data_IF_034825472447
#
_entry.id   IF_034825472447
#
_cell.length_a   1.000
_cell.length_b   1.000
_cell.length_c   1.000
_cell.angle_alpha   90.00
_cell.angle_beta   90.00
_cell.angle_gamma   90.00
#
_symmetry.space_group_name_H-M   'P 1'
#
loop_
_entity.id
_entity.type
_entity.pdbx_description
1 polymer ?
#
# COMPACT_ATOMS: atom_id res chain seq x y z
N UNK A 1 -48.09 -36.57 -13.12
CA UNK A 1 -47.84 -35.99 -12.76
C UNK A 1 -47.06 -35.88 -11.53
N UNK A 2 -45.69 -35.09 -11.63
CA UNK A 2 -44.54 -35.07 -11.33
C UNK A 2 -44.31 -34.92 -9.82
N UNK A 3 -43.01 -35.66 -9.34
CA UNK A 3 -42.50 -35.93 -8.13
C UNK A 3 -42.07 -34.18 -8.27
N UNK A 4 -41.84 -33.92 -6.65
CA UNK A 4 -40.87 -32.65 -6.25
C UNK A 4 -39.58 -33.54 -5.94
N UNK A 5 -38.71 -33.39 -6.31
CA UNK A 5 -36.73 -33.67 -6.11
C UNK A 5 -36.55 -32.69 -5.11
N UNK A 6 -35.98 -32.63 -4.22
CA UNK A 6 -35.01 -32.38 -3.06
C UNK A 6 -33.73 -31.21 -3.93
N UNK A 7 -33.94 -30.43 -3.39
CA UNK A 7 -32.71 -29.54 -3.33
C UNK A 7 -31.88 -29.51 -2.20
N UNK A 8 -30.41 -29.52 -1.78
CA UNK A 8 -29.85 -29.95 -1.19
C UNK A 8 -29.50 -28.55 -0.18
N UNK A 9 -29.25 -28.49 1.39
CA UNK A 9 -29.52 -27.58 1.96
C UNK A 9 -27.91 -27.27 1.80
N UNK A 10 -28.14 -26.11 1.21
CA UNK A 10 -26.91 -24.61 0.97
C UNK A 10 -26.52 -24.32 2.32
N UNK A 11 -25.30 -25.38 2.91
CA UNK A 11 -24.51 -24.82 4.63
C UNK A 11 -24.14 -23.95 4.53
N UNK A 12 -23.79 -22.82 4.46
CA UNK A 12 -22.99 -21.45 4.62
C UNK A 12 -23.19 -20.65 5.87
N UNK A 13 -22.11 -21.41 6.34
CA UNK A 13 -21.79 -20.77 7.82
C UNK A 13 -21.78 -18.89 7.53
N UNK A 14 -22.47 -18.36 8.06
CA UNK A 14 -22.23 -16.83 7.76
C UNK A 14 -20.66 -16.35 8.81
N UNK A 15 -19.79 -16.06 8.27
CA UNK A 15 -18.83 -15.19 8.72
C UNK A 15 -19.26 -14.49 9.67
N UNK A 16 -18.43 -14.54 10.98
CA UNK A 16 -18.55 -13.51 11.94
C UNK A 16 -18.66 -12.29 11.63
N UNK A 17 -19.78 -11.26 11.97
CA UNK A 17 -19.71 -10.63 11.57
C UNK A 17 -18.42 -9.72 12.97
N UNK A 18 -17.35 -8.81 12.58
CA UNK A 18 -16.57 -8.47 13.61
C UNK A 18 -16.98 -6.74 13.81
N UNK A 19 -17.35 -6.32 14.59
CA UNK A 19 -17.77 -5.03 15.30
C UNK A 19 -16.08 -3.99 15.20
N UNK A 20 -15.85 -3.09 14.13
CA UNK A 20 -14.47 -2.68 14.35
C UNK A 20 -14.63 -1.97 15.18
N UNK A 21 -14.27 -1.64 16.48
CA UNK A 21 -14.02 -0.68 17.44
C UNK A 21 -12.91 -0.48 17.66
N UNK A 22 -12.65 0.49 16.89
CA UNK A 22 -11.44 1.06 17.68
C UNK A 22 -11.00 1.82 18.50
N UNK A 23 -10.04 1.33 19.11
CA UNK A 23 -9.62 2.27 20.45
C UNK A 23 -8.95 3.12 20.48
N UNK A 24 -9.75 4.44 21.46
CA UNK A 24 -8.99 5.53 21.05
C UNK A 24 -7.92 6.17 21.68
N UNK A 25 -6.71 6.20 20.85
CA UNK A 25 -5.05 5.72 21.48
C UNK A 25 -5.24 6.98 22.88
N UNK A 26 -4.94 6.60 23.90
CA UNK A 26 -4.52 7.13 25.02
C UNK A 26 -3.85 8.67 24.39
N UNK A 27 -4.48 10.17 25.14
CA UNK A 27 -3.71 11.09 25.34
C UNK A 27 -1.96 11.20 25.76
N UNK A 28 -1.34 11.72 25.04
CA UNK A 28 -0.12 11.91 26.03
C UNK A 28 -0.32 12.57 27.01
N UNK A 29 0.43 11.99 27.97
CA UNK A 29 0.42 12.55 29.29
C UNK A 29 1.15 14.27 29.29
N UNK A 30 0.39 15.37 29.58
CA UNK A 30 1.03 16.51 29.78
C UNK A 30 1.84 16.70 30.42
N UNK A 31 3.33 16.90 30.73
CA UNK A 31 4.13 17.02 30.66
C UNK A 31 4.66 18.24 31.44
N UNK A 32 4.40 18.90 32.78
CA UNK A 32 4.05 19.54 33.36
C UNK A 32 5.71 20.45 33.07
N UNK A 33 5.79 21.64 32.78
CA UNK A 33 6.93 22.69 32.32
C UNK A 33 7.49 22.73 33.97
N UNK A 34 8.62 22.27 34.35
CA UNK A 34 9.65 22.41 35.22
C UNK A 34 10.74 23.56 34.66
N UNK A 35 10.56 24.57 35.19
CA UNK A 35 11.65 25.79 35.68
C UNK A 35 13.06 24.92 35.43
N UNK A 36 13.97 24.85 34.56
CA UNK A 36 15.35 24.45 34.80
C UNK A 36 16.43 26.06 34.84
N UNK A 37 16.58 26.38 36.17
CA UNK A 37 17.89 26.80 35.98
C UNK A 37 19.03 27.03 35.24
N UNK A 38 19.27 28.33 35.24
CA UNK A 38 20.42 28.64 34.19
C UNK A 38 21.82 28.62 35.06
N UNK A 39 22.93 28.30 34.53
CA UNK A 39 23.98 29.03 34.77
C UNK A 39 24.55 29.19 33.38
N UNK A 40 25.32 30.54 32.86
CA UNK A 40 26.05 31.28 32.23
C UNK A 40 27.17 30.45 32.12
N UNK A 41 27.65 29.71 31.23
CA UNK A 41 29.35 30.54 31.14
C UNK A 41 29.07 30.03 29.69
N UNK A 42 29.84 31.37 28.44
CA UNK A 42 30.54 31.75 27.14
C UNK A 42 31.55 30.40 27.21
N UNK A 43 31.70 30.31 25.93
CA UNK A 43 33.21 30.25 25.00
C UNK A 43 32.87 31.18 23.74
N UNK A 44 33.66 32.23 23.12
CA UNK A 44 33.79 32.55 22.08
C UNK A 44 34.51 31.44 21.22
N UNK A 45 33.74 30.87 20.25
CA UNK A 45 34.41 30.79 19.23
C UNK A 45 33.85 30.97 17.62
N UNK A 46 34.19 32.08 17.16
CA UNK A 46 33.79 32.15 15.66
C UNK A 46 33.27 31.26 14.64
N UNK A 47 32.47 30.98 14.04
CA UNK A 47 32.21 29.65 13.38
C UNK A 47 31.99 30.88 12.07
N UNK A 48 33.28 30.76 11.23
CA UNK A 48 33.52 31.02 9.92
C UNK A 48 31.99 29.93 9.40
N UNK A 49 31.22 30.81 8.41
CA UNK A 49 30.41 29.81 7.59
C UNK A 49 31.50 29.21 6.21
N UNK A 50 32.10 28.51 6.66
CA UNK A 50 32.29 27.24 5.14
C UNK A 50 30.75 26.72 4.80
N UNK A 51 30.86 27.03 3.82
CA UNK A 51 29.71 26.39 2.22
C UNK A 51 30.77 25.20 1.75
N UNK A 52 31.03 24.52 1.83
CA UNK A 52 30.85 23.38 1.32
C UNK A 52 31.30 21.82 1.51
N UNK A 53 30.12 21.21 2.02
CA UNK A 53 30.26 19.70 2.38
C UNK A 53 29.65 19.25 1.22
N UNK A 54 30.86 18.47 0.28
CA UNK A 54 31.04 17.96 -0.75
C UNK A 54 30.67 16.68 -0.43
N UNK A 55 29.42 15.66 -0.98
CA UNK A 55 28.73 14.36 -0.31
C UNK A 55 30.29 13.81 -0.82
N UNK A 56 30.00 12.81 0.52
CA UNK A 56 30.70 11.50 0.22
C UNK A 56 30.50 10.58 -0.81
N UNK A 57 32.12 9.84 -1.08
CA UNK A 57 32.20 9.95 -2.65
C UNK A 57 31.52 8.86 -2.66
N UNK A 58 31.11 7.61 -1.63
CA UNK A 58 30.30 6.16 -1.81
C UNK A 58 29.13 6.84 -2.36
N UNK A 59 28.16 7.81 -1.86
CA UNK A 59 27.39 8.65 -2.05
C UNK A 59 27.05 8.77 -3.76
N UNK A 60 28.18 9.96 -4.13
CA UNK A 60 28.60 10.12 -5.69
C UNK A 60 28.50 9.05 -6.53
N UNK A 61 29.33 8.07 -6.00
CA UNK A 61 29.23 6.65 -7.02
C UNK A 61 27.87 6.17 -6.76
N UNK A 62 26.94 5.94 -6.16
CA UNK A 62 25.49 5.69 -5.96
C UNK A 62 25.10 6.34 -6.97
N UNK A 63 25.25 7.85 -7.23
CA UNK A 63 24.02 8.57 -7.20
C UNK A 63 24.32 8.17 -9.35
N UNK A 64 25.67 8.03 -9.45
CA UNK A 64 26.07 7.88 -11.15
C UNK A 64 25.74 6.74 -11.52
N UNK A 65 25.47 5.68 -10.78
CA UNK A 65 25.06 4.23 -11.03
C UNK A 65 23.61 4.85 -11.39
N UNK A 66 22.81 4.96 -10.48
CA UNK A 66 21.73 5.29 -10.44
C UNK A 66 20.88 5.74 -11.98
N UNK A 67 21.82 7.47 -11.98
CA UNK A 67 21.67 8.17 -13.10
C UNK A 67 22.12 7.28 -14.38
N UNK A 68 23.35 6.38 -14.18
CA UNK A 68 23.39 5.22 -15.71
C UNK A 68 22.16 4.26 -15.65
N UNK A 69 21.75 3.46 -14.80
CA UNK A 69 20.34 2.77 -14.81
C UNK A 69 19.56 3.64 -15.34
N UNK A 70 18.95 4.91 -15.03
CA UNK A 70 17.70 5.95 -15.41
C UNK A 70 17.53 5.83 -16.99
N UNK A 71 19.12 6.35 -17.62
CA UNK A 71 19.19 6.48 -18.98
C UNK A 71 18.71 4.87 -19.81
N UNK A 72 19.71 4.13 -19.25
CA UNK A 72 19.09 2.65 -20.06
C UNK A 72 17.84 1.96 -19.95
N UNK A 73 17.57 2.69 -18.80
CA UNK A 73 15.95 1.95 -18.38
C UNK A 73 14.51 2.57 -19.58
N UNK A 74 15.41 4.09 -19.49
CA UNK A 74 14.11 5.24 -20.89
C UNK A 74 14.63 4.50 -22.02
N UNK A 75 16.01 4.49 -22.01
CA UNK A 75 16.29 3.51 -23.77
C UNK A 75 15.58 2.44 -23.72
N UNK A 76 15.56 1.60 -23.39
CA UNK A 76 14.85 -0.04 -23.16
C UNK A 76 13.37 0.05 -23.50
N UNK A 77 12.92 1.35 -22.30
CA UNK A 77 11.27 1.44 -22.53
C UNK A 77 11.30 2.10 -23.69
N UNK A 78 12.04 2.51 -24.49
CA UNK A 78 11.43 3.84 -26.15
C UNK A 78 11.81 2.33 -26.98
N UNK A 79 12.60 1.85 -26.91
CA UNK A 79 12.84 0.36 -27.74
C UNK A 79 11.71 -1.03 -27.06
N UNK A 80 10.85 -0.87 -26.52
CA UNK A 80 9.95 -1.74 -26.27
C UNK A 80 10.18 -2.54 -25.24
N UNK A 81 11.39 -2.76 -25.02
CA UNK A 81 11.88 -3.63 -23.76
C UNK A 81 11.33 -3.47 -22.77
N UNK A 82 9.77 -3.66 -22.33
CA UNK A 82 9.48 -3.54 -20.67
C UNK A 82 10.44 -4.03 -19.69
N UNK A 83 10.44 -5.60 -19.58
CA UNK A 83 10.86 -6.09 -18.48
C UNK A 83 12.61 -5.13 -18.13
N UNK A 84 13.29 -5.15 -19.25
CA UNK A 84 14.35 -4.25 -19.11
C UNK A 84 14.51 -2.77 -18.73
N UNK A 85 13.47 -2.36 -18.82
CA UNK A 85 12.75 -1.05 -18.37
C UNK A 85 12.62 -0.95 -17.08
N UNK A 86 11.36 -1.56 -16.66
CA UNK A 86 11.16 -1.75 -15.45
C UNK A 86 11.97 -2.04 -14.20
N UNK A 87 13.05 -2.96 -14.69
CA UNK A 87 14.13 -3.52 -13.97
C UNK A 87 15.46 -1.98 -14.06
N UNK A 88 15.67 -1.79 -14.66
CA UNK A 88 16.58 -0.45 -14.55
C UNK A 88 16.30 0.57 -14.15
N UNK A 89 15.06 0.80 -14.36
CA UNK A 89 14.33 1.92 -13.77
C UNK A 89 14.26 1.57 -12.37
N UNK A 90 13.70 0.31 -11.73
CA UNK A 90 14.14 0.47 -10.35
C UNK A 90 15.35 0.32 -10.02
N UNK A 91 15.94 -0.24 -10.33
CA UNK A 91 17.26 -0.35 -9.84
C UNK A 91 18.21 1.56 -9.40
N UNK A 92 17.78 2.13 -11.01
CA UNK A 92 18.07 3.66 -10.49
C UNK A 92 17.41 4.36 -9.34
N UNK A 93 15.86 4.02 -9.35
CA UNK A 93 15.10 4.23 -8.42
C UNK A 93 15.85 3.73 -6.97
N UNK A 94 16.17 3.23 -6.38
CA UNK A 94 16.90 2.58 -5.07
C UNK A 94 18.43 2.80 -5.53
N UNK A 95 18.66 3.00 -6.05
CA UNK A 95 20.20 3.82 -6.02
C UNK A 95 20.39 5.39 -6.11
N UNK A 96 19.36 6.25 -5.69
CA UNK A 96 19.88 7.23 -5.02
C UNK A 96 19.67 8.39 -5.99
N UNK A 97 18.63 8.68 -7.03
CA UNK A 97 18.18 9.62 -7.65
C UNK A 97 18.08 10.84 -7.10
N UNK A 98 17.99 11.85 -7.76
CA UNK A 98 18.20 13.23 -7.01
C UNK A 98 16.41 13.41 -7.38
N UNK A 99 15.88 14.23 -6.61
CA UNK A 99 14.54 14.43 -6.32
C UNK A 99 13.65 14.86 -7.48
N UNK A 100 14.00 15.22 -8.52
CA UNK A 100 13.26 15.58 -9.91
C UNK A 100 13.37 14.51 -10.64
N UNK A 101 14.39 13.56 -10.70
CA UNK A 101 14.47 12.08 -11.73
C UNK A 101 13.90 10.78 -10.74
N UNK A 102 13.40 11.18 -9.35
CA UNK A 102 12.67 10.31 -8.52
C UNK A 102 11.50 10.39 -9.01
N UNK A 103 10.85 11.64 -9.50
CA UNK A 103 9.19 11.85 -9.17
C UNK A 103 9.18 11.07 -10.93
N UNK A 104 9.80 11.75 -12.09
CA UNK A 104 9.60 11.13 -13.12
C UNK A 104 9.73 9.45 -13.17
N UNK A 105 10.84 9.18 -12.74
CA UNK A 105 11.56 7.42 -12.84
C UNK A 105 10.10 7.14 -12.19
N UNK A 106 9.42 7.55 -10.88
CA UNK A 106 8.17 6.47 -10.59
C UNK A 106 7.01 7.24 -11.68
N UNK A 107 6.88 7.71 -12.49
CA UNK A 107 5.83 7.71 -13.30
C UNK A 107 6.19 7.12 -14.56
N UNK A 108 7.16 6.71 -15.04
CA UNK A 108 7.61 6.08 -16.03
C UNK A 108 7.39 4.53 -15.79
N UNK A 109 7.90 4.45 -14.38
CA UNK A 109 7.31 2.81 -13.93
C UNK A 109 5.90 2.78 -13.53
N UNK A 110 5.10 3.56 -12.71
CA UNK A 110 3.54 3.17 -12.88
C UNK A 110 3.32 2.73 -14.45
N UNK A 111 3.48 3.79 -15.65
CA UNK A 111 3.19 2.91 -16.50
C UNK A 111 3.26 1.44 -17.56
N UNK A 112 4.79 1.05 -16.60
CA UNK A 112 5.19 0.04 -17.04
C UNK A 112 4.79 -1.03 -16.10
N UNK A 113 3.92 -0.99 -14.61
CA UNK A 113 2.96 -1.91 -14.24
C UNK A 113 1.77 -2.10 -14.82
N UNK A 114 1.08 -0.95 -15.58
CA UNK A 114 -0.12 -1.26 -15.97
C UNK A 114 0.02 -1.90 -17.62
N UNK A 115 1.51 -2.15 -17.75
CA UNK A 115 1.94 -2.57 -19.23
C UNK A 115 2.15 -3.99 -18.64
N UNK A 116 3.07 -4.35 -17.91
CA UNK A 116 3.51 -5.60 -17.67
C UNK A 116 3.15 -6.48 -16.18
N UNK A 117 2.40 -5.88 -15.08
CA UNK A 117 2.02 -6.33 -13.58
C UNK A 117 0.65 -5.77 -13.95
N UNK A 118 0.09 -5.20 -14.17
CA UNK A 118 -1.75 -5.09 -14.06
C UNK A 118 -2.44 -5.64 -15.33
N UNK A 119 -2.06 -5.50 -16.59
CA UNK A 119 -2.25 -6.20 -17.55
C UNK A 119 -2.21 -7.48 -17.60
N UNK A 120 -3.03 -8.22 -19.11
CA UNK A 120 -3.56 -9.43 -19.14
C UNK A 120 -2.34 -10.27 -19.78
N UNK A 121 -2.05 -10.76 -19.70
CA UNK A 121 -0.19 -12.19 -19.92
C UNK A 121 0.18 -11.95 -19.47
N UNK A 122 1.73 -12.65 -19.92
CA UNK A 122 3.33 -12.66 -18.85
C UNK A 122 4.39 -11.92 -19.56
N UNK A 123 4.87 -11.38 -19.71
CA UNK A 123 5.78 -10.60 -20.90
C UNK A 123 7.16 -11.73 -20.42
N UNK A 124 7.06 -11.62 -22.02
CA UNK A 124 8.45 -12.66 -21.70
C UNK A 124 9.88 -12.55 -21.27
N UNK A 125 10.41 -13.58 -20.34
CA UNK A 125 11.19 -13.40 -19.17
C UNK A 125 10.92 -12.50 -17.84
N UNK A 126 9.84 -12.47 -17.35
CA UNK A 126 9.14 -11.76 -16.74
C UNK A 126 9.28 -12.31 -15.34
N UNK A 127 10.30 -11.70 -14.80
CA UNK A 127 10.26 -12.29 -13.21
C UNK A 127 9.33 -12.51 -12.07
N UNK A 128 8.43 -11.57 -12.17
CA UNK A 128 7.43 -11.37 -11.34
C UNK A 128 6.22 -12.09 -12.07
N UNK A 129 6.21 -13.19 -12.71
CA UNK A 129 4.98 -13.21 -13.40
C UNK A 129 5.19 -14.69 -14.26
N UNK A 130 4.12 -15.70 -14.18
CA UNK A 130 3.90 -17.12 -14.76
C UNK A 130 2.72 -17.26 -15.26
N UNK A 131 2.43 -17.99 -16.07
CA UNK A 131 1.36 -18.60 -16.13
C UNK A 131 1.07 -19.94 -15.55
N UNK A 132 -0.10 -20.07 -14.43
CA UNK A 132 -0.31 -21.07 -14.19
C UNK A 132 -1.97 -22.01 -14.76
N UNK A 133 -1.57 -22.89 -14.84
CA UNK A 133 -2.48 -23.86 -15.36
C UNK A 133 -3.20 -24.59 -14.39
N UNK A 134 -4.83 -23.92 -14.34
CA UNK A 134 -6.11 -24.35 -13.16
C UNK A 134 -5.78 -26.05 -14.00
N UNK A 135 -5.98 -26.49 -12.09
CA UNK A 135 -5.94 -27.91 -11.71
C UNK A 135 -7.03 -28.22 -11.32
N UNK A 136 -7.63 -29.65 -11.15
CA UNK A 136 -8.84 -30.16 -10.74
C UNK A 136 -9.11 -29.93 -9.15
N UNK A 137 -10.03 -29.06 -8.64
CA UNK A 137 -9.69 -28.49 -7.04
C UNK A 137 -9.39 -27.16 -6.64
N UNK A 138 -8.99 -26.71 -8.51
CA UNK A 138 -8.84 -25.61 -7.71
C UNK A 138 -9.84 -24.62 -7.95
N UNK A 139 -9.57 -23.16 -6.56
CA UNK A 139 -10.40 -21.95 -7.21
C UNK A 139 -9.79 -20.84 -7.37
N UNK A 140 -10.33 -19.71 -7.51
CA UNK A 140 -9.70 -18.85 -7.70
C UNK A 140 -8.74 -17.74 -6.44
N UNK A 141 -9.30 -18.18 -4.70
CA UNK A 141 -9.22 -17.94 -3.96
C UNK A 141 -7.84 -18.77 -3.66
N UNK A 142 -8.08 -19.81 -3.70
CA UNK A 142 -6.88 -20.71 -3.33
C UNK A 142 -5.68 -20.67 -4.09
N UNK A 143 -5.64 -20.28 -5.22
CA UNK A 143 -4.45 -20.23 -6.26
C UNK A 143 -3.88 -18.40 -6.11
N UNK A 144 -4.95 -17.69 -5.92
CA UNK A 144 -4.41 -16.41 -5.00
C UNK A 144 -3.96 -16.30 -3.77
N UNK A 145 -4.19 -17.28 -2.93
CA UNK A 145 -3.55 -17.22 -1.69
C UNK A 145 -1.89 -17.92 -2.09
N UNK A 146 -2.02 -18.89 -2.43
CA UNK A 146 -0.80 -19.51 -2.71
C UNK A 146 0.79 -18.60 -3.07
N UNK A 147 -0.02 -17.47 -4.35
CA UNK A 147 0.83 -16.78 -4.97
C UNK A 147 0.78 -15.43 -3.97
N UNK A 148 -0.22 -15.08 -2.68
CA UNK A 148 -0.18 -14.16 -2.09
C UNK A 148 -0.38 -12.79 -2.66
N UNK A 149 -1.62 -13.11 -3.49
CA UNK A 149 -2.41 -12.39 -3.92
C UNK A 149 -3.96 -12.17 -3.25
N UNK A 150 -4.56 -11.38 -3.86
CA UNK A 150 -6.15 -11.43 -3.89
C UNK A 150 -6.57 -12.20 -4.83
N UNK A 151 -7.62 -12.27 -4.56
CA UNK A 151 -8.53 -13.23 -5.82
C UNK A 151 -9.18 -11.96 -6.69
N UNK A 152 -9.67 -10.99 -5.83
CA UNK A 152 -9.98 -10.01 -6.90
C UNK A 152 -8.40 -9.19 -7.94
N UNK A 153 -7.34 -8.91 -7.39
CA UNK A 153 -6.40 -8.93 -8.36
C UNK A 153 -6.41 -10.50 -9.25
N UNK A 154 -6.20 -11.12 -9.00
CA UNK A 154 -5.95 -12.21 -9.86
C UNK A 154 -7.30 -12.55 -10.63
N UNK A 155 -8.47 -12.01 -10.34
CA UNK A 155 -9.43 -11.88 -11.22
C UNK A 155 -9.68 -10.92 -12.38
N UNK A 156 -9.04 -9.78 -12.07
CA UNK A 156 -9.11 -8.37 -12.44
C UNK A 156 -7.69 -8.65 -13.86
N UNK A 157 -6.66 -9.07 -13.47
CA UNK A 157 -5.57 -9.43 -14.19
C UNK A 157 -6.06 -10.28 -15.07
N UNK A 158 -6.89 -11.08 -15.29
CA UNK A 158 -6.98 -12.63 -15.73
C UNK A 158 -8.73 -12.05 -16.44
N UNK A 159 -8.99 -11.13 -16.56
CA UNK A 159 -10.29 -10.70 -17.02
C UNK A 159 -11.36 -11.44 -17.14
N UNK A 160 -11.99 -11.98 -15.06
CA UNK A 160 -12.54 -13.47 -14.98
C UNK A 160 -13.41 -12.19 -14.33
N UNK A 161 -14.88 -11.91 -14.57
CA UNK A 161 -15.73 -11.24 -14.16
C UNK A 161 -16.80 -12.26 -13.27
N UNK A 162 -16.92 -13.04 -13.13
CA UNK A 162 -17.09 -13.96 -11.77
C UNK A 162 -15.75 -14.76 -11.78
N UNK A 163 -15.31 -14.66 -10.22
CA UNK A 163 -14.39 -15.64 -9.52
C UNK A 163 -14.61 -16.99 -9.35
N UNK A 164 -16.16 -17.49 -9.28
CA UNK A 164 -16.62 -18.71 -9.27
C UNK A 164 -16.21 -19.74 -10.42
N UNK A 165 -15.81 -18.71 -11.59
CA UNK A 165 -16.03 -19.57 -13.13
C UNK A 165 -14.77 -19.66 -13.86
N UNK A 166 -14.13 -20.45 -12.77
CA UNK A 166 -12.56 -20.95 -13.44
C UNK A 166 -12.63 -22.89 -13.55
N UNK A 167 -12.24 -23.04 -14.55
CA UNK A 167 -12.08 -24.16 -15.25
C UNK A 167 -10.70 -25.04 -15.65
N UNK A 168 -10.52 -26.37 -15.24
CA UNK A 168 -8.88 -27.19 -15.26
C UNK A 168 -9.07 -26.70 -17.03
N UNK A 169 -7.11 -26.84 -16.76
CA UNK A 169 -6.60 -26.10 -18.17
C UNK A 169 -6.31 -24.98 -18.52
N UNK A 170 -7.55 -23.93 -17.92
CA UNK A 170 -7.60 -22.86 -18.29
C UNK A 170 -5.98 -22.06 -17.77
N UNK A 171 -5.51 -21.07 -18.39
CA UNK A 171 -4.24 -20.54 -18.03
C UNK A 171 -4.15 -19.20 -17.47
N UNK A 172 -4.19 -18.86 -16.19
CA UNK A 172 -4.00 -17.67 -15.75
C UNK A 172 -2.82 -17.42 -15.55
N UNK A 173 -2.62 -15.91 -15.79
CA UNK A 173 -1.40 -15.22 -15.44
C UNK A 173 -1.33 -15.09 -14.03
N UNK A 174 -0.57 -15.08 -13.16
CA UNK A 174 -0.44 -14.85 -11.62
C UNK A 174 0.70 -14.42 -11.61
N UNK A 175 1.02 -13.54 -10.37
CA UNK A 175 2.23 -12.60 -9.80
C UNK A 175 2.51 -12.99 -8.94
N UNK A 176 3.88 -12.96 -8.57
CA UNK A 176 4.39 -13.26 -7.58
C UNK A 176 4.71 -12.36 -6.12
N UNK A 177 3.21 -12.58 -5.50
CA UNK A 177 3.31 -11.54 -4.26
C UNK A 177 4.47 -11.73 -3.52
N UNK A 178 3.98 -10.47 -2.42
CA UNK A 178 2.78 -10.19 -1.86
C UNK A 178 3.14 -8.67 -2.24
N UNK A 179 1.89 -7.56 -2.46
CA UNK A 179 2.32 -6.06 -2.52
C UNK A 179 2.43 -6.02 -0.77
N UNK A 180 3.45 -4.91 -1.02
CA UNK A 180 3.23 -4.21 -0.03
C UNK A 180 3.56 -2.29 -0.06
N UNK A 181 3.56 -1.14 1.10
CA UNK A 181 3.28 -0.37 0.67
C UNK A 181 4.29 0.61 1.53
N UNK A 182 4.40 1.66 1.21
CA UNK A 182 5.58 2.87 2.10
C UNK A 182 4.94 4.13 2.38
N UNK A 183 4.47 4.72 2.70
CA UNK A 183 4.17 6.09 3.02
C UNK A 183 5.11 7.14 3.73
N UNK A 184 5.23 8.01 2.90
CA UNK A 184 6.00 9.34 3.19
C UNK A 184 4.96 10.16 3.65
N UNK A 185 4.71 10.90 5.00
CA UNK A 185 4.67 11.60 5.60
C UNK A 185 4.85 13.09 5.56
N UNK A 186 5.74 13.40 5.31
CA UNK A 186 5.96 14.98 4.86
C UNK A 186 5.90 15.27 2.88
N UNK A 187 5.53 14.29 2.24
CA UNK A 187 5.10 14.60 1.08
C UNK A 187 3.61 14.10 0.72
N UNK A 188 3.09 13.46 1.92
CA UNK A 188 1.77 12.46 1.50
C UNK A 188 1.55 12.20 0.49
N UNK A 189 2.47 10.92 0.32
CA UNK A 189 2.40 10.10 -0.46
C UNK A 189 2.36 8.37 -0.20
N UNK A 190 1.28 7.57 -0.70
CA UNK A 190 1.54 6.03 -0.74
C UNK A 190 2.46 5.35 -1.96
N UNK A 191 3.39 5.04 -1.49
CA UNK A 191 4.11 4.20 -2.60
C UNK A 191 3.39 2.53 -2.80
N UNK A 192 3.11 2.00 -3.07
CA UNK A 192 3.01 0.44 -3.91
C UNK A 192 4.03 -0.25 -4.27
N UNK A 193 4.41 -1.25 -3.50
CA UNK A 193 5.34 -2.05 -4.09
C UNK A 193 5.06 -3.39 -4.61
N UNK A 194 5.41 -3.99 -5.31
CA UNK A 194 5.34 -5.84 -5.46
C UNK A 194 6.74 -6.56 -5.16
N UNK A 195 6.81 -7.56 -3.79
CA UNK A 195 7.55 -7.39 -3.74
C UNK A 195 9.16 -5.75 -3.29
N UNK A 196 10.02 -5.60 -3.83
CA UNK A 196 10.53 -4.28 -3.50
C UNK A 196 10.45 -4.11 -5.60
N UNK A 197 9.79 -3.89 -5.73
CA UNK A 197 9.26 -3.45 -7.31
C UNK A 197 8.67 -2.38 -6.92
N UNK A 198 8.56 -1.02 -7.44
CA UNK A 198 7.36 0.32 -7.69
C UNK A 198 6.52 -0.57 -8.55
N UNK A 199 5.04 -0.05 -8.11
CA UNK A 199 4.70 -0.29 -9.10
C UNK A 199 3.85 1.01 -9.26
N UNK A 200 3.00 1.59 -8.44
CA UNK A 200 2.17 2.77 -8.40
C UNK A 200 1.99 3.88 -6.94
N UNK A 201 1.39 4.34 -7.47
CA UNK A 201 1.24 5.66 -5.75
C UNK A 201 0.00 6.05 -5.96
N UNK A 202 -0.29 7.27 -5.13
CA UNK A 202 -1.49 7.53 -4.98
C UNK A 202 -0.82 8.56 -3.54
N UNK A 203 -2.33 9.88 -3.54
CA UNK A 203 -1.85 11.27 -2.15
C UNK A 203 -2.73 10.26 -1.19
N UNK A 204 -2.19 10.80 -0.19
CA UNK A 204 -3.20 9.86 1.25
C UNK A 204 -3.28 11.50 1.85
N UNK A 205 -4.19 11.42 2.49
CA UNK A 205 -4.75 11.93 4.02
C UNK A 205 -4.07 11.17 5.42
N UNK A 206 -3.37 12.05 6.10
CA UNK A 206 -3.21 11.71 7.05
C UNK A 206 -3.66 11.95 8.78
N UNK A 207 -3.21 11.48 9.83
CA UNK A 207 -3.60 12.15 11.10
C UNK A 207 -3.37 13.57 11.59
N UNK A 208 -3.96 14.46 11.51
CA UNK A 208 -3.58 15.74 12.66
C UNK A 208 -2.52 15.60 13.60
N UNK A 209 -1.63 16.18 13.95
CA UNK A 209 -0.70 16.68 15.06
C UNK A 209 0.10 15.79 14.97
N UNK A 210 0.56 15.08 14.07
CA UNK A 210 1.46 13.46 13.72
C UNK A 210 0.60 12.28 14.10
N UNK A 211 -0.35 12.02 14.42
CA UNK A 211 -1.17 11.21 15.36
C UNK A 211 -1.09 9.84 14.65
N UNK A 212 -0.56 9.84 13.07
CA UNK A 212 -0.36 8.92 12.24
C UNK A 212 1.11 8.47 12.60
N UNK A 213 1.30 7.16 13.46
CA UNK A 213 2.68 6.81 13.71
C UNK A 213 3.70 5.85 12.73
N UNK A 214 4.38 6.43 13.03
CA UNK A 214 5.68 6.04 12.22
C UNK A 214 6.28 4.59 12.12
N UNK A 215 6.35 3.64 11.34
CA UNK A 215 6.92 2.37 11.97
C UNK A 215 6.43 1.19 10.65
N UNK A 216 6.27 -0.07 11.30
CA UNK A 216 6.26 -0.64 10.48
C UNK A 216 4.89 -1.72 10.58
N UNK A 217 3.64 -1.88 9.85
CA UNK A 217 2.19 -2.28 10.58
C UNK A 217 2.39 -3.69 9.35
N UNK A 218 1.23 -4.40 9.73
CA UNK A 218 0.73 -5.90 9.49
C UNK A 218 -0.08 -5.35 8.77
N UNK A 219 -0.80 -5.82 7.57
CA UNK A 219 -2.34 -6.17 6.85
C UNK A 219 -2.92 -7.20 7.48
N UNK A 220 -3.88 -6.85 8.89
CA UNK A 220 -4.28 -7.96 9.81
C UNK A 220 -5.84 -8.34 9.29
N UNK A 221 -6.75 -7.20 8.67
CA UNK A 221 -7.95 -7.62 8.05
C UNK A 221 -8.35 -6.69 7.07
N UNK A 222 -9.22 -7.14 6.10
CA UNK A 222 -10.17 -6.14 4.96
C UNK A 222 -11.09 -6.44 4.94
N UNK A 223 -11.95 -5.51 4.68
CA UNK A 223 -13.76 -5.20 4.96
C UNK A 223 -14.08 -4.33 3.95
N UNK A 224 -15.16 -5.08 2.67
CA UNK A 224 -15.57 -3.96 1.35
C UNK A 224 -16.93 -3.85 2.24
N UNK A 225 -17.71 -2.67 2.21
CA UNK A 225 -18.46 -2.08 2.57
C UNK A 225 -18.75 -2.05 4.00
N UNK A 226 -17.86 -1.83 4.84
CA UNK A 226 -17.55 -1.62 6.21
C UNK A 226 -18.63 -1.33 7.19
N UNK A 227 -19.02 -1.81 8.50
CA UNK A 227 -19.93 -0.96 9.47
C UNK A 227 -18.62 -0.12 9.87
N UNK A 228 -18.89 1.01 10.32
CA UNK A 228 -18.24 1.89 11.35
C UNK A 228 -18.86 2.13 12.35
N UNK A 229 -17.92 2.29 13.81
CA UNK A 229 -18.63 2.99 14.65
C UNK A 229 -17.54 4.05 15.19
N UNK A 230 -18.05 5.44 15.20
CA UNK A 230 -16.92 6.40 15.96
C UNK A 230 -16.84 6.37 17.22
N UNK A 231 -15.37 6.14 17.40
CA UNK A 231 -14.48 5.39 18.59
C UNK A 231 -15.20 6.70 19.47
N UNK A 232 -15.44 7.86 18.96
CA UNK A 232 -15.63 9.56 20.19
C UNK A 232 -17.19 9.64 20.44
N UNK A 233 -17.75 9.44 19.28
CA UNK A 233 -19.13 9.73 19.73
C UNK A 233 -20.25 8.48 20.19
N UNK A 234 -19.58 7.54 19.52
CA UNK A 234 -20.31 6.20 19.15
C UNK A 234 -21.47 6.28 18.02
N UNK A 235 -21.60 7.04 17.54
CA UNK A 235 -22.56 7.20 16.37
C UNK A 235 -21.92 6.23 15.16
N UNK A 236 -23.23 5.16 14.43
CA UNK A 236 -22.46 3.97 13.96
C UNK A 236 -23.16 4.70 12.63
N UNK A 237 -22.17 3.75 11.77
CA UNK A 237 -22.62 3.85 10.10
C UNK A 237 -22.84 2.13 9.74
N UNK A 238 -24.02 1.64 9.21
CA UNK A 238 -24.00 0.37 8.88
C UNK A 238 -23.63 0.53 7.07
N UNK A 239 -23.35 -1.23 7.04
CA UNK A 239 -22.54 -1.14 5.43
C UNK A 239 -23.33 -0.96 4.46
N UNK A 240 -22.84 0.26 3.16
CA UNK A 240 -23.87 0.36 2.01
C UNK A 240 -24.05 2.22 2.81
N UNK A 241 -23.82 2.70 3.91
CA UNK A 241 -24.33 3.65 4.37
C UNK A 241 -23.46 4.49 3.28
N UNK A 242 -24.08 5.73 2.43
CA UNK A 242 -23.10 6.85 1.67
C UNK A 242 -22.55 7.93 2.72
N UNK A 243 -23.03 7.91 3.35
CA UNK A 243 -22.54 9.08 4.91
C UNK A 243 -21.02 8.31 5.74
N UNK A 244 -21.19 7.05 5.60
CA UNK A 244 -20.14 6.19 6.11
C UNK A 244 -18.40 6.83 6.00
N UNK A 245 -17.95 7.88 7.20
CA UNK A 245 -17.03 8.41 6.67
C UNK A 245 -15.46 7.54 6.18
N UNK A 246 -15.12 6.55 6.52
CA UNK A 246 -14.41 5.30 6.14
C UNK A 246 -14.55 4.34 4.96
N UNK A 247 -16.14 5.09 4.36
CA UNK A 247 -16.07 4.87 2.70
C UNK A 247 -16.52 3.29 2.89
N UNK A 248 -15.56 2.57 1.45
CA UNK A 248 -16.70 1.47 0.64
C UNK A 248 -15.47 0.19 1.19
N UNK A 249 -14.25 0.43 1.58
CA UNK A 249 -13.13 0.04 1.68
C UNK A 249 -12.60 0.01 2.80
N UNK A 250 -12.20 -1.12 3.88
CA UNK A 250 -11.05 -0.60 5.24
C UNK A 250 -9.97 -1.91 5.11
N UNK A 251 -8.79 -1.61 5.38
CA UNK A 251 -7.80 -2.40 5.44
C UNK A 251 -7.17 -1.60 6.96
N UNK A 252 -7.54 -3.00 8.20
CA UNK A 252 -7.19 -2.96 9.34
C UNK A 252 -5.84 -3.26 9.15
N UNK A 253 -4.94 -2.45 10.05
CA UNK A 253 -3.46 -2.77 10.59
C UNK A 253 -3.30 -2.62 11.86
N UNK A 254 -2.25 -3.85 12.46
CA UNK A 254 -1.31 -3.65 13.48
C UNK A 254 0.42 -3.38 13.61
N UNK A 255 0.28 -2.59 14.27
CA UNK A 255 1.78 -2.17 14.47
C UNK A 255 2.65 -3.11 14.86
N UNK A 256 4.04 -3.55 14.02
CA UNK A 256 4.73 -4.80 14.48
C UNK A 256 5.97 -4.05 14.73
N UNK A 257 6.49 -2.95 14.51
CA UNK A 257 7.74 -1.88 14.43
C UNK A 257 7.81 -0.96 14.39
N UNK A 258 9.14 -0.40 15.73
CA UNK A 258 9.00 1.24 15.35
C UNK A 258 8.14 1.87 16.27
N UNK A 259 7.57 3.14 16.42
CA UNK A 259 6.44 3.97 17.01
C UNK A 259 4.96 3.10 17.00
N UNK A 260 4.84 2.06 15.78
CA UNK A 260 3.36 1.33 15.71
C UNK A 260 3.82 0.70 17.29
N UNK A 261 4.58 0.11 17.29
CA UNK A 261 4.29 -1.37 18.33
C UNK A 261 3.19 -1.19 18.84
N UNK A 262 2.20 -2.49 18.98
CA UNK A 262 1.59 -2.84 20.16
C UNK A 262 -0.15 -1.92 19.59
N UNK A 263 -0.06 -1.17 18.51
CA UNK A 263 -1.02 0.07 18.30
C UNK A 263 -1.98 -1.01 17.20
N UNK A 264 -3.08 -1.01 17.81
CA UNK A 264 -4.58 -1.49 16.95
C UNK A 264 -5.49 -0.36 16.55
N UNK A 265 -6.18 -0.61 15.82
CA UNK A 265 -7.38 0.43 15.20
C UNK A 265 -7.03 0.92 14.49
N UNK A 266 -5.91 1.19 13.80
CA UNK A 266 -5.63 1.88 12.56
C UNK A 266 -5.65 1.13 11.57
N UNK A 267 -6.30 1.77 10.34
CA UNK A 267 -6.62 1.57 9.18
C UNK A 267 -6.16 2.50 7.68
N UNK A 268 -6.29 1.65 6.77
CA UNK A 268 -6.46 2.49 5.69
C UNK A 268 -7.72 2.21 4.62
N UNK A 269 -7.98 3.60 4.50
CA UNK A 269 -9.41 3.35 4.32
C UNK A 269 -9.98 4.62 3.07
N UNK A 270 -11.25 4.56 2.16
CA UNK A 270 -11.83 5.75 1.68
C UNK A 270 -12.18 6.99 2.62
N UNK A 271 -13.02 8.11 1.54
CA UNK A 271 -13.09 9.02 2.51
C UNK A 271 -14.50 9.24 1.94
N UNK A 272 -15.52 10.45 2.39
CA UNK A 272 -16.48 11.16 1.77
C UNK A 272 -16.17 12.68 1.75
N UNK A 273 -15.09 12.61 2.82
CA UNK A 273 -14.28 14.33 2.39
C UNK A 273 -12.84 14.01 1.01
N UNK A 274 -13.24 13.74 -0.74
CA UNK A 274 -11.91 14.07 -1.31
C UNK A 274 -10.89 15.00 -0.86
N UNK A 275 -11.50 16.04 -0.61
CA UNK A 275 -10.46 17.44 -0.30
C UNK A 275 -10.26 17.29 0.52
N UNK A 276 -9.86 15.86 1.33
CA UNK A 276 -9.08 16.52 2.45
C UNK A 276 -7.71 15.49 2.28
N UNK A 277 -7.58 15.07 0.78
CA UNK A 277 -6.08 14.25 0.51
C UNK A 277 -5.43 15.32 0.30
N UNK A 278 -4.14 14.74 0.75
CA UNK A 278 -2.92 15.47 0.89
C UNK A 278 -2.99 16.85 2.17
N UNK A 279 -3.69 16.42 3.24
CA UNK A 279 -3.81 16.88 4.60
C UNK A 279 -3.57 16.68 6.01
N UNK A 280 -3.10 16.99 6.85
CA UNK A 280 -3.24 15.96 8.02
C UNK A 280 -4.44 16.79 8.79
N UNK A 281 -5.44 15.84 8.84
CA UNK A 281 -7.12 16.00 9.45
C UNK A 281 -7.75 14.68 9.96
N UNK A 282 -7.16 13.68 9.85
CA UNK A 282 -7.77 12.58 10.18
C UNK A 282 -7.45 12.06 12.06
N UNK A 283 -7.84 11.62 12.52
CA UNK A 283 -7.54 10.73 13.69
C UNK A 283 -6.52 9.80 14.16
N UNK A 284 -5.68 9.43 13.02
CA UNK A 284 -4.90 8.36 12.87
C UNK A 284 -4.43 7.85 11.50
N UNK A 285 -6.02 7.44 10.93
CA UNK A 285 -5.73 6.04 10.00
C UNK A 285 -4.96 6.98 9.03
N UNK A 286 -4.81 6.30 7.61
CA UNK A 286 -4.52 6.47 6.44
C UNK A 286 -5.73 6.82 5.37
N UNK A 287 -6.34 8.15 4.58
CA UNK A 287 -7.32 8.01 3.80
C UNK A 287 -6.64 7.99 2.47
N UNK A 288 -7.64 7.49 1.98
CA UNK A 288 -7.62 7.69 0.19
C UNK A 288 -8.63 7.94 -0.64
N UNK A 289 -8.56 8.33 -1.63
CA UNK A 289 -9.78 8.45 -2.81
C UNK A 289 -10.61 7.17 -3.12
N UNK A 290 -11.37 7.54 -3.66
CA UNK A 290 -11.91 6.35 -3.49
C UNK A 290 -11.58 5.57 -4.58
N UNK A 291 -11.01 5.82 -5.60
CA UNK A 291 -10.29 4.66 -6.70
C UNK A 291 -9.51 4.10 -6.12
N UNK A 292 -8.49 4.95 -5.36
CA UNK A 292 -7.09 4.62 -4.96
C UNK A 292 -7.44 3.64 -3.84
N UNK A 293 -8.25 3.68 -2.99
CA UNK A 293 -8.25 2.75 -1.61
C UNK A 293 -9.17 1.41 -2.87
N UNK A 294 -9.90 1.87 -3.59
CA UNK A 294 -10.04 0.68 -4.17
C UNK A 294 -9.34 -0.46 -4.83
N UNK A 295 -8.02 0.49 -5.62
CA UNK A 295 -7.23 -0.54 -6.00
C UNK A 295 -6.39 -0.36 -4.98
N UNK A 296 -5.89 -0.04 -3.77
CA UNK A 296 -5.20 -0.86 -2.69
C UNK A 296 -5.86 -2.00 -1.96
N UNK A 297 -7.15 -1.75 -2.25
CA UNK A 297 -7.75 -2.78 -1.45
C UNK A 297 -8.04 -4.45 -2.43
N UNK A 298 -7.52 -4.14 -4.04
CA UNK A 298 -6.90 -5.36 -4.66
C UNK A 298 -5.91 -6.01 -4.17
N UNK A 299 -5.14 -4.82 -3.91
CA UNK A 299 -3.35 -5.21 -3.87
C UNK A 299 -3.05 -6.24 -2.62
N UNK A 300 -3.26 -5.81 -1.27
CA UNK A 300 -2.42 -5.90 -0.02
C UNK A 300 -3.58 -6.84 0.71
N UNK A 301 -2.64 -8.34 1.03
CA UNK A 301 -3.37 -10.07 1.48
C UNK A 301 -2.92 -9.25 2.99
N UNK A 302 -4.12 -9.84 4.01
CA UNK A 302 -3.57 -9.78 5.37
C UNK A 302 -2.53 -10.95 5.31
N UNK A 303 -1.78 -10.44 6.79
CA UNK A 303 -0.57 -11.45 7.32
C UNK A 303 0.49 -11.37 6.16
N UNK A 304 0.25 -11.05 5.07
CA UNK A 304 0.98 -10.97 3.67
C UNK A 304 1.92 -9.58 3.60
N UNK A 305 1.24 -8.67 3.88
CA UNK A 305 1.44 -7.12 3.38
C UNK A 305 1.46 -6.77 4.58
N UNK A 306 2.63 -5.31 4.28
CA UNK A 306 3.28 -4.27 5.16
C UNK A 306 3.12 -3.12 4.74
N UNK A 307 2.59 -2.54 5.47
CA UNK A 307 2.90 -0.29 5.59
C UNK A 307 4.08 0.11 6.23
N UNK A 308 4.56 0.39 5.33
CA UNK A 308 5.60 0.79 6.32
C UNK A 308 5.47 2.52 6.65
N UNK A 309 5.48 3.30 7.27
CA UNK A 309 4.86 4.27 7.67
C UNK A 309 6.08 5.61 8.14
N UNK A 310 6.55 6.04 7.54
CA UNK A 310 7.87 7.06 7.64
C UNK A 310 8.10 8.66 7.26
N UNK A 311 8.94 9.89 7.70
CA UNK A 311 8.93 10.82 7.35
C UNK A 311 9.28 11.41 6.23
#
# INVERSE_FOLDING_TARGET
MQKLSDLPADNHRPEPIIELVPTVPAEPPMVEAVEAIVPSTQPSDTIVVNADTQPSADFSLNTERALADLEVGLTAKHAGNLIEARTRLNLALHGGLPQEQVRSTRIELAELADKTVFSFGVAAADPLAEYYTVRSGDSLARIAHRYKLTDDLLATINRIPNKNIIREGMRLKVLHGPFHVSINKSNHMMHVYLQDVYVWSARVALGANGSTPTGVWQVIVRQENPQWVDPRTGQRWHPNDPDNPIGNFWIGLEGVKGDAVGQSGYGIHGTIEPETIGQDVSLGCVRLADDDIARVFTLLVPYESYVTIHD
#
